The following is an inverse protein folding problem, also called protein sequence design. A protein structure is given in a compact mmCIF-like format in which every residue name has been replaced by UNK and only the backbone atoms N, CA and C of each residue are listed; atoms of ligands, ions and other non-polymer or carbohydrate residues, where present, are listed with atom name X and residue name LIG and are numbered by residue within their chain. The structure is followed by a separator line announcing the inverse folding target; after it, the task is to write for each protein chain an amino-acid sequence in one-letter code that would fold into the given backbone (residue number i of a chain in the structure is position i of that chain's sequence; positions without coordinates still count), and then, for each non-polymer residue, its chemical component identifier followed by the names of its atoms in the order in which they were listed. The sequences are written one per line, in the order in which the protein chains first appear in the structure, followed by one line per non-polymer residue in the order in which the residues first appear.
data_IF_060935102940
#
_entry.id   IF_060935102940
#
_cell.length_a   1.000
_cell.length_b   1.000
_cell.length_c   1.000
_cell.angle_alpha   90.00
_cell.angle_beta   90.00
_cell.angle_gamma   90.00
#
_symmetry.space_group_name_H-M   'P 1'
#
loop_
_entity.id
_entity.type
_entity.pdbx_description
1 polymer ?
#
# COMPACT_ATOMS: atom_id res chain seq x y z
N UNK A 1 -21.98 20.57 -8.67
CA UNK A 1 -22.03 19.46 -7.94
C UNK A 1 -21.09 19.66 -6.35
N UNK A 2 -21.64 19.53 -5.67
CA UNK A 2 -20.78 19.87 -4.27
C UNK A 2 -20.86 18.43 -3.61
N UNK A 3 -19.02 18.08 -3.43
CA UNK A 3 -18.94 16.94 -3.28
C UNK A 3 -18.18 16.94 -1.78
N UNK A 4 -18.36 16.04 -1.04
CA UNK A 4 -17.72 15.89 0.39
C UNK A 4 -17.28 14.82 -0.14
N UNK A 5 -15.86 13.56 0.89
CA UNK A 5 -14.56 13.23 0.83
C UNK A 5 -14.86 12.85 2.14
N UNK A 6 -14.91 11.50 2.39
CA UNK A 6 -14.97 11.18 3.74
C UNK A 6 -13.68 9.91 3.57
N UNK A 7 -12.64 10.03 4.86
CA UNK A 7 -11.88 9.15 4.90
C UNK A 7 -11.75 8.80 6.06
N UNK A 8 -10.92 7.06 6.62
CA UNK A 8 -11.13 6.88 7.72
C UNK A 8 -10.21 7.89 8.97
N UNK A 9 -9.26 7.75 8.75
CA UNK A 9 -8.51 8.81 9.65
C UNK A 9 -7.06 9.32 9.10
N UNK A 10 -6.95 10.30 9.71
CA UNK A 10 -5.80 11.45 9.03
C UNK A 10 -4.57 11.58 10.35
N UNK A 11 -3.69 10.56 10.29
CA UNK A 11 -2.86 10.10 11.62
C UNK A 11 -1.85 9.55 11.04
N UNK A 12 -1.27 9.13 9.73
CA UNK A 12 -0.76 8.66 9.14
C UNK A 12 -0.11 8.87 7.71
N UNK A 13 0.48 8.98 7.49
CA UNK A 13 0.40 8.87 5.52
C UNK A 13 1.07 7.79 4.89
N UNK A 14 0.25 7.20 3.88
CA UNK A 14 -0.03 5.97 3.48
C UNK A 14 -0.31 5.95 1.78
N UNK A 15 -0.41 4.77 1.80
CA UNK A 15 -1.22 3.95 0.27
C UNK A 15 -2.57 4.40 0.42
N UNK A 16 -3.25 5.26 1.39
CA UNK A 16 -5.17 5.87 1.44
C UNK A 16 -5.01 6.62 1.37
N UNK A 17 -4.11 8.05 1.98
CA UNK A 17 -4.07 9.26 2.16
C UNK A 17 -3.51 9.67 1.07
N UNK A 18 -2.71 8.72 0.07
CA UNK A 18 -2.47 9.28 -1.56
C UNK A 18 -3.48 9.10 -2.55
N UNK A 19 -4.19 8.35 -2.19
CA UNK A 19 -5.75 8.28 -2.64
C UNK A 19 -6.75 9.71 -2.84
N UNK A 20 -6.54 9.69 -1.42
CA UNK A 20 -7.60 10.83 -0.72
C UNK A 20 -6.73 12.24 -1.20
N UNK A 21 -5.30 12.16 -1.14
CA UNK A 21 -4.44 13.64 -1.69
C UNK A 21 -5.46 13.53 -3.71
N UNK A 22 -5.12 12.35 -4.55
CA UNK A 22 -5.41 12.50 -5.79
C UNK A 22 -6.77 12.64 -5.73
N UNK A 23 -8.07 12.26 -4.97
CA UNK A 23 -9.56 12.64 -4.99
C UNK A 23 -9.59 14.16 -4.51
N UNK A 24 -8.78 14.73 -3.98
CA UNK A 24 -9.02 16.36 -3.38
C UNK A 24 -8.26 16.65 -4.10
N UNK A 25 -7.57 16.66 -4.94
CA UNK A 25 -6.62 17.74 -6.21
C UNK A 25 -7.73 16.93 -7.42
N UNK A 26 -9.05 16.60 -7.63
CA UNK A 26 -10.11 16.45 -8.33
C UNK A 26 -10.82 17.68 -8.32
N UNK A 27 -11.55 17.01 -6.38
CA UNK A 27 -12.53 18.31 -5.93
C UNK A 27 -11.77 19.36 -5.19
N UNK A 28 -10.64 20.09 -5.13
CA UNK A 28 -10.18 20.86 -4.31
C UNK A 28 -11.11 21.92 -3.33
N UNK A 29 -11.86 21.46 -3.50
CA UNK A 29 -12.89 22.31 -2.62
C UNK A 29 -14.18 21.78 -1.52
N UNK A 30 -13.75 20.25 -1.97
CA UNK A 30 -14.48 19.66 -1.31
C UNK A 30 -14.35 19.59 0.17
N UNK A 31 -15.04 19.38 1.65
CA UNK A 31 -14.74 19.26 2.89
C UNK A 31 -14.29 17.89 2.92
N UNK A 32 -13.18 17.17 3.65
CA UNK A 32 -12.47 16.02 4.35
C UNK A 32 -13.13 15.57 5.87
N UNK A 33 -13.95 14.58 5.39
CA UNK A 33 -14.87 13.83 6.99
C UNK A 33 -13.77 13.08 7.60
N UNK A 34 -13.31 12.96 8.51
CA UNK A 34 -12.25 11.76 8.82
C UNK A 34 -13.01 11.58 10.41
N UNK A 35 -12.53 10.80 11.00
CA UNK A 35 -13.06 10.00 12.41
C UNK A 35 -11.61 10.61 13.40
N UNK A 36 -10.43 10.82 13.08
CA UNK A 36 -9.40 11.64 13.75
C UNK A 36 -8.53 12.53 12.32
N UNK A 37 -8.49 13.42 12.99
CA UNK A 37 -6.89 14.17 12.73
C UNK A 37 -5.88 14.79 13.28
N UNK A 38 -4.68 14.13 13.33
CA UNK A 38 -3.41 14.99 13.90
C UNK A 38 -2.14 15.09 12.99
N UNK A 39 -2.48 16.68 12.43
CA UNK A 39 -1.45 16.74 11.95
C UNK A 39 0.25 16.07 12.25
N UNK A 40 0.34 16.56 13.80
CA UNK A 40 1.71 16.09 14.30
C UNK A 40 2.61 14.89 13.88
N UNK A 41 1.45 14.01 13.76
CA UNK A 41 1.59 12.34 13.74
C UNK A 41 1.76 12.13 11.83
N UNK A 42 1.47 13.63 10.97
CA UNK A 42 1.97 12.90 9.32
C UNK A 42 3.11 13.62 9.65
N UNK A 43 4.06 13.90 10.50
CA UNK A 43 5.73 14.31 9.99
C UNK A 43 5.57 15.11 8.83
N UNK A 44 6.15 15.02 8.08
CA UNK A 44 7.03 15.63 7.15
C UNK A 44 5.77 15.71 6.12
N UNK A 45 4.80 15.07 5.82
CA UNK A 45 3.40 15.28 5.53
C UNK A 45 2.51 15.74 5.64
N UNK A 46 2.35 16.40 6.77
CA UNK A 46 1.41 17.08 7.18
C UNK A 46 1.32 18.81 6.48
N UNK A 47 2.30 19.41 5.91
CA UNK A 47 1.86 20.47 4.80
C UNK A 47 1.14 20.34 3.77
N UNK A 48 0.77 19.07 3.29
CA UNK A 48 -0.34 18.71 2.13
C UNK A 48 -1.78 19.39 2.77
N UNK A 49 -1.68 18.85 3.84
CA UNK A 49 -3.32 18.91 4.33
C UNK A 49 -3.48 20.37 5.08
N UNK A 50 -2.51 21.51 4.67
CA UNK A 50 -2.44 22.58 5.91
C UNK A 50 -3.48 23.27 5.32
N UNK A 51 -4.08 23.04 3.71
CA UNK A 51 -5.01 24.39 2.79
C UNK A 51 -6.70 23.68 2.87
N UNK A 52 -6.56 22.16 3.55
CA UNK A 52 -7.78 21.59 2.99
C UNK A 52 -8.91 21.76 4.63
N UNK A 53 -9.79 21.78 4.27
CA UNK A 53 -11.10 22.02 5.04
C UNK A 53 -11.61 20.56 5.76
N UNK A 54 -10.87 20.21 6.82
CA UNK A 54 -11.13 18.87 7.67
C UNK A 54 -12.30 19.25 8.32
N UNK A 55 -12.76 17.97 8.65
CA UNK A 55 -14.08 18.24 10.02
C UNK A 55 -13.78 16.30 10.38
N UNK A 56 -12.99 16.74 11.69
CA UNK A 56 -13.15 15.82 12.65
C UNK A 56 -14.42 15.01 12.98
N UNK A 57 -14.99 14.01 13.63
CA UNK A 57 -15.53 13.34 14.52
C UNK A 57 -15.19 13.72 15.33
N UNK A 58 -17.14 13.26 16.96
CA UNK A 58 -16.65 13.62 17.69
C UNK A 58 -15.51 12.45 18.64
N UNK A 59 -14.79 11.58 18.03
CA UNK A 59 -14.23 11.15 18.67
C UNK A 59 -12.51 11.40 18.84
N UNK A 60 -12.51 12.55 17.80
CA UNK A 60 -11.33 13.43 18.31
C UNK A 60 -11.75 14.32 19.19
N UNK A 61 -12.49 14.79 19.94
CA UNK A 61 -12.51 14.90 21.91
C UNK A 61 -12.70 13.84 23.16
N UNK A 62 -12.98 12.72 22.61
CA UNK A 62 -12.36 11.29 23.57
C UNK A 62 -11.28 11.88 24.51
N UNK A 63 -10.24 11.41 25.46
CA UNK A 63 -9.93 11.47 26.27
C UNK A 63 -8.96 10.75 25.18
N UNK A 64 -7.58 11.04 25.36
CA UNK A 64 -6.13 9.80 25.24
C UNK A 64 -6.58 9.20 23.63
N UNK A 65 -7.49 9.88 22.85
CA UNK A 65 -7.32 9.31 21.49
C UNK A 65 -6.25 8.92 20.83
N UNK A 66 -5.27 9.85 20.48
CA UNK A 66 -3.71 9.53 20.10
C UNK A 66 -3.51 8.51 20.26
N UNK A 67 -3.63 7.93 21.38
CA UNK A 67 -2.82 6.60 21.98
C UNK A 67 -3.63 5.38 22.20
N UNK A 68 -5.51 5.86 21.94
CA UNK A 68 -6.36 4.51 21.86
C UNK A 68 -7.12 5.03 20.22
N UNK A 69 -6.43 5.37 19.47
CA UNK A 69 -7.00 5.08 18.14
C UNK A 69 -7.60 3.55 18.09
N UNK A 70 -6.76 2.23 17.83
CA UNK A 70 -7.24 0.76 17.96
C UNK A 70 -8.42 0.63 19.04
N UNK A 71 -8.37 0.87 19.72
CA UNK A 71 -9.75 0.72 20.93
C UNK A 71 -10.74 1.36 20.45
N UNK A 72 -10.84 2.37 19.89
CA UNK A 72 -11.93 3.73 19.62
C UNK A 72 -12.43 3.06 18.33
N UNK A 73 -11.73 1.89 17.58
CA UNK A 73 -12.23 1.47 16.51
C UNK A 73 -13.97 0.94 16.65
N UNK A 74 -13.93 0.47 18.25
CA UNK A 74 -15.54 0.11 18.22
C UNK A 74 -16.50 1.13 18.02
N UNK A 75 -16.27 2.20 18.08
CA UNK A 75 -16.80 3.31 17.68
C UNK A 75 -17.35 3.68 16.26
N UNK A 76 -16.11 3.11 15.70
CA UNK A 76 -16.34 3.80 13.83
C UNK A 76 -17.93 4.15 13.34
N UNK A 77 -18.53 2.86 13.17
CA UNK A 77 -19.63 3.36 12.99
C UNK A 77 -20.16 4.67 12.95
N UNK A 78 -20.86 5.03 14.74
CA UNK A 78 -21.02 6.23 15.57
C UNK A 78 -19.96 7.38 14.75
N UNK A 79 -18.75 7.12 15.03
CA UNK A 79 -17.97 8.25 14.28
C UNK A 79 -18.37 9.14 12.78
N UNK A 80 -18.89 8.01 12.08
CA UNK A 80 -19.31 8.43 10.58
C UNK A 80 -20.61 8.90 10.25
N UNK A 81 -21.44 7.69 10.97
CA UNK A 81 -23.19 8.26 11.12
C UNK A 81 -23.93 9.37 11.78
N UNK A 82 -22.78 10.15 12.01
CA UNK A 82 -23.08 11.41 13.18
C UNK A 82 -22.72 12.74 12.11
N UNK A 83 -21.89 12.36 10.95
CA UNK A 83 -22.26 13.99 9.97
C UNK A 83 -22.97 13.95 9.05
N UNK A 84 -23.42 14.83 9.15
CA UNK A 84 -24.32 15.70 8.08
C UNK A 84 -23.74 15.94 6.65
N UNK A 85 -24.06 15.03 5.88
CA UNK A 85 -23.58 15.07 4.49
C UNK A 85 -25.28 15.55 2.92
N UNK A 86 -26.09 16.22 3.78
CA UNK A 86 -27.34 16.31 3.29
C UNK A 86 -27.27 17.84 2.34
N UNK A 87 -26.37 18.03 2.70
CA UNK A 87 -25.89 19.58 1.63
C UNK A 87 -25.19 19.20 0.59
N UNK A 88 -24.70 18.34 0.13
CA UNK A 88 -23.87 17.78 -1.26
C UNK A 88 -24.61 17.01 -1.96
N UNK A 89 -23.96 16.71 -3.33
CA UNK A 89 -24.58 15.67 -4.15
C UNK A 89 -23.97 14.45 -4.33
N UNK A 90 -22.55 14.75 -4.18
CA UNK A 90 -21.75 13.39 -4.20
C UNK A 90 -20.92 13.25 -2.79
N UNK A 91 -21.02 12.17 -2.24
CA UNK A 91 -19.73 11.81 -1.42
C UNK A 91 -19.14 10.30 -2.22
N UNK A 92 -17.51 10.75 -1.01
CA UNK A 92 -16.88 9.73 -2.10
C UNK A 92 -16.28 9.54 -0.61
N UNK A 93 -16.51 8.13 -0.23
CA UNK A 93 -15.36 7.44 0.52
C UNK A 93 -14.18 6.92 0.79
N UNK A 94 -13.21 6.99 1.37
CA UNK A 94 -12.11 6.33 1.14
C UNK A 94 -11.65 5.27 2.12
N UNK A 95 -12.40 4.15 1.88
CA UNK A 95 -12.67 3.36 3.40
C UNK A 95 -11.60 2.19 3.19
N UNK A 96 -10.77 1.92 4.68
CA UNK A 96 -10.28 1.15 5.01
C UNK A 96 -10.21 -0.03 6.01
N UNK A 97 -9.85 0.74 7.81
CA UNK A 97 -10.30 -0.20 8.53
C UNK A 97 -11.21 0.76 9.86
N UNK A 98 -12.07 1.84 9.79
CA UNK A 98 -12.68 2.86 10.04
C UNK A 98 -13.89 2.96 9.90
N UNK A 99 -14.22 2.20 8.68
CA UNK A 99 -15.73 2.08 8.05
C UNK A 99 -15.80 3.34 7.58
N UNK A 100 -15.32 4.38 6.85
CA UNK A 100 -15.77 5.66 6.47
C UNK A 100 -16.81 5.68 5.44
N UNK A 101 -17.37 4.29 4.77
CA UNK A 101 -18.62 3.92 4.05
C UNK A 101 -19.37 4.01 5.01
N UNK A 102 -19.78 3.67 6.36
CA UNK A 102 -20.68 3.94 7.18
C UNK A 102 -21.73 5.51 7.68
N UNK A 103 -21.50 6.06 6.71
CA UNK A 103 -21.97 7.47 6.24
C UNK A 103 -23.17 7.05 6.51
N UNK A 104 -24.47 8.28 7.30
CA UNK A 104 -25.63 8.15 6.64
C UNK A 104 -26.02 9.34 6.19
N UNK A 105 -26.53 9.10 4.77
CA UNK A 105 -26.92 9.94 4.12
C UNK A 105 -28.41 10.44 3.68
N UNK A 106 -28.58 11.78 4.36
CA UNK A 106 -30.45 12.35 4.89
C UNK A 106 -30.37 12.80 2.89
N UNK A 107 -31.67 13.01 3.07
CA UNK A 107 -32.33 13.72 2.07
C UNK A 107 -32.63 15.07 2.37
N UNK A 108 -32.05 16.49 2.14
CA UNK A 108 -32.31 17.36 2.57
C UNK A 108 -33.48 17.86 1.62
N UNK A 109 -34.17 19.03 2.50
CA UNK A 109 -35.68 19.56 1.76
C UNK A 109 -34.84 20.19 0.61
N UNK A 110 -36.41 19.75 -0.35
CA UNK A 110 -36.29 19.45 -1.78
C UNK A 110 -34.93 19.37 -2.77
N UNK A 111 -34.08 18.38 -1.99
CA UNK A 111 -32.92 18.07 -3.05
C UNK A 111 -33.13 16.26 -3.11
N UNK A 112 -32.17 15.75 -4.37
CA UNK A 112 -32.41 14.49 -4.15
C UNK A 112 -31.67 13.97 -2.75
N UNK A 113 -31.43 12.86 -2.82
CA UNK A 113 -29.97 12.02 -1.93
C UNK A 113 -29.47 12.10 -2.89
N UNK A 114 -28.01 12.22 -1.92
CA UNK A 114 -26.30 12.45 -2.08
C UNK A 114 -26.28 11.23 -2.97
N UNK A 115 -25.23 10.83 -3.83
CA UNK A 115 -24.54 9.66 -4.48
C UNK A 115 -23.47 9.09 -3.78
N UNK A 116 -23.50 7.74 -3.08
CA UNK A 116 -22.47 7.80 -2.07
C UNK A 116 -21.69 6.07 -2.85
N UNK A 117 -20.14 6.72 -3.33
CA UNK A 117 -19.30 5.82 -4.24
C UNK A 117 -18.17 5.97 -2.99
N UNK A 118 -18.02 4.70 -2.36
CA UNK A 118 -17.10 3.78 -1.68
C UNK A 118 -15.97 3.46 -2.63
N UNK A 119 -14.70 4.62 -2.27
CA UNK A 119 -13.25 3.69 -2.96
C UNK A 119 -12.53 3.16 -1.67
N UNK A 120 -12.80 1.46 -2.05
CA UNK A 120 -12.46 1.00 -0.73
C UNK A 120 -11.26 -0.21 -1.22
N UNK A 121 -10.32 0.17 0.06
CA UNK A 121 -9.05 -0.13 -0.14
C UNK A 121 -8.66 -1.67 0.51
N UNK A 122 -9.87 -2.05 1.04
CA UNK A 122 -9.85 -3.50 1.61
C UNK A 122 -10.75 -3.79 2.28
N UNK A 123 -11.75 -4.77 2.52
CA UNK A 123 -12.36 -5.24 3.74
C UNK A 123 -11.64 -5.07 4.87
N UNK A 124 -12.30 -4.38 6.21
CA UNK A 124 -11.42 -4.48 7.72
C UNK A 124 -10.80 -5.85 7.37
N UNK A 125 -9.15 -6.32 7.73
CA UNK A 125 -8.45 -7.02 8.01
C UNK A 125 -8.55 -7.66 9.18
N UNK A 126 -8.75 -6.90 10.07
CA UNK A 126 -8.84 -7.30 11.54
C UNK A 126 -10.40 -8.52 11.70
N UNK A 127 -11.21 -7.82 10.94
CA UNK A 127 -12.90 -8.55 11.14
C UNK A 127 -12.88 -9.65 10.25
N UNK A 128 -11.62 -9.89 8.86
CA UNK A 128 -11.89 -11.08 8.00
C UNK A 128 -11.10 -11.94 7.98
N UNK A 129 -10.00 -12.11 9.74
CA UNK A 129 -9.65 -12.99 9.15
C UNK A 129 -7.86 -12.63 8.86
N UNK A 130 -7.39 -11.61 8.17
CA UNK A 130 -6.24 -11.54 7.45
C UNK A 130 -5.05 -10.90 8.58
N UNK A 131 -3.93 -11.00 8.38
CA UNK A 131 -3.31 -10.58 9.41
C UNK A 131 -3.03 -9.16 9.62
N UNK A 132 -2.57 -8.69 10.64
CA UNK A 132 -2.54 -7.05 11.22
C UNK A 132 -1.61 -6.89 11.88
N UNK A 133 -0.98 -5.83 12.28
CA UNK A 133 -0.10 -4.88 13.21
C UNK A 133 -0.35 -5.84 14.64
N UNK A 134 -1.52 -5.44 14.82
CA UNK A 134 -1.91 -6.44 16.83
C UNK A 134 -2.31 -7.61 16.47
N UNK A 135 -1.79 -8.17 17.16
CA UNK A 135 -2.05 -9.75 16.99
C UNK A 135 -2.42 -9.84 18.45
N UNK A 136 -3.50 -9.26 19.11
CA UNK A 136 -4.75 -9.30 20.85
C UNK A 136 -5.36 -11.33 20.35
N UNK A 137 -5.13 -11.77 19.42
CA UNK A 137 -5.73 -12.99 19.03
C UNK A 137 -5.11 -13.85 19.58
N UNK A 138 -3.35 -13.87 20.14
CA UNK A 138 -2.31 -14.41 20.46
C UNK A 138 -2.43 -14.19 22.19
N UNK A 139 -3.43 -13.43 22.72
CA UNK A 139 -3.44 -13.33 24.65
C UNK A 139 -4.96 -13.78 24.62
N UNK A 140 -5.27 -15.57 25.28
CA UNK A 140 -6.24 -16.43 25.18
C UNK A 140 -7.08 -15.53 26.10
N UNK A 141 -6.94 -14.44 26.95
CA UNK A 141 -7.78 -13.33 28.12
C UNK A 141 -8.53 -12.57 27.12
N UNK A 142 -7.88 -12.53 26.37
CA UNK A 142 -8.58 -10.67 25.45
C UNK A 142 -9.17 -11.34 24.15
N UNK A 143 -8.91 -12.41 23.83
CA UNK A 143 -9.50 -13.58 22.35
C UNK A 143 -11.03 -13.68 22.40
N UNK A 144 -11.11 -14.29 23.58
CA UNK A 144 -12.83 -14.33 23.78
C UNK A 144 -13.98 -13.45 23.48
N UNK A 145 -13.50 -11.88 24.11
CA UNK A 145 -14.17 -11.41 24.08
C UNK A 145 -13.88 -10.11 22.65
N UNK A 146 -12.56 -9.88 22.55
CA UNK A 146 -12.58 -9.57 21.08
C UNK A 146 -13.15 -10.10 19.56
N UNK A 147 -13.12 -11.86 20.34
CA UNK A 147 -13.77 -12.17 19.32
C UNK A 147 -15.42 -11.94 19.13
N UNK A 148 -16.02 -11.52 19.74
CA UNK A 148 -17.55 -11.44 19.88
C UNK A 148 -17.80 -10.04 19.50
N UNK A 149 -16.56 -9.01 20.30
CA UNK A 149 -16.80 -7.18 19.61
C UNK A 149 -16.78 -7.50 18.37
N UNK A 150 -15.59 -8.30 17.65
CA UNK A 150 -15.42 -8.06 15.99
C UNK A 150 -16.35 -8.57 15.60
N UNK A 151 -17.26 -9.96 15.93
CA UNK A 151 -18.70 -10.19 15.39
C UNK A 151 -19.56 -9.29 15.30
N UNK A 152 -19.75 -8.31 16.00
CA UNK A 152 -20.93 -6.96 15.68
C UNK A 152 -20.04 -5.79 14.82
N UNK A 153 -18.93 -6.00 15.36
CA UNK A 153 -18.37 -5.18 13.84
C UNK A 153 -18.51 -5.64 12.50
N UNK A 154 -18.21 -6.99 12.35
CA UNK A 154 -18.37 -7.58 11.35
C UNK A 154 -19.89 -7.34 10.94
N UNK A 155 -21.12 -7.44 12.20
CA UNK A 155 -22.27 -7.17 11.34
C UNK A 155 -22.94 -5.91 11.03
N UNK A 156 -21.83 -4.67 11.69
CA UNK A 156 -21.90 -2.96 11.12
C UNK A 156 -21.48 -3.06 9.93
N UNK A 157 -20.00 -3.49 10.24
CA UNK A 157 -19.63 -3.17 8.41
C UNK A 157 -20.09 -3.80 7.25
N UNK A 158 -20.69 -4.91 7.18
CA UNK A 158 -21.87 -5.86 5.91
C UNK A 158 -22.89 -4.83 5.97
N UNK A 159 -23.57 -4.17 7.26
CA UNK A 159 -24.35 -3.32 6.66
C UNK A 159 -24.47 -2.16 6.16
N UNK A 160 -23.24 -1.70 6.80
CA UNK A 160 -22.51 -0.41 6.22
C UNK A 160 -22.36 -0.05 4.46
N UNK A 161 -21.62 -1.61 4.16
CA UNK A 161 -21.67 -2.08 2.56
C UNK A 161 -22.81 -2.07 1.84
N UNK A 162 -24.05 -2.21 2.45
CA UNK A 162 -25.37 -2.60 1.32
C UNK A 162 -25.98 -1.25 1.08
N UNK A 163 -27.16 -1.18 0.29
CA UNK A 163 -27.78 -0.54 -0.42
C UNK A 163 -29.16 -0.64 0.52
N UNK A 164 -29.60 0.46 0.70
CA UNK A 164 -30.74 0.64 2.26
C UNK A 164 -32.43 -0.37 1.34
N UNK A 165 -33.19 -1.03 2.22
CA UNK A 165 -34.31 -1.22 1.54
C UNK A 165 -35.28 0.26 1.47
N UNK A 166 -34.84 1.02 2.23
CA UNK A 166 -35.69 2.48 2.62
C UNK A 166 -35.51 3.45 2.13
N UNK A 167 -36.05 4.00 1.16
CA UNK A 167 -35.38 5.32 0.46
C UNK A 167 -34.84 6.89 1.60
N UNK A 168 -35.31 6.65 2.65
CA UNK A 168 -34.68 7.31 3.63
C UNK A 168 -33.50 7.37 4.18
N UNK A 169 -32.31 6.38 4.12
CA UNK A 169 -30.85 6.13 4.63
C UNK A 169 -30.31 5.78 3.24
N UNK A 170 -29.55 6.45 2.55
CA UNK A 170 -28.58 6.43 1.53
C UNK A 170 -27.54 5.50 2.11
N UNK A 171 -26.56 4.09 1.91
CA UNK A 171 -25.78 3.81 1.97
C UNK A 171 -24.77 4.01 0.60
N UNK A 172 -23.65 2.73 0.30
CA UNK A 172 -22.88 2.91 -0.21
C UNK A 172 -23.81 2.45 -1.83
N UNK A 173 -23.60 3.44 -2.72
CA UNK A 173 -24.43 3.26 -3.85
C UNK A 173 -23.44 2.06 -5.02
N UNK A 174 -22.20 2.59 -4.68
CA UNK A 174 -21.27 2.06 -5.90
C UNK A 174 -19.95 1.98 -5.07
N UNK A 175 -19.21 0.75 -5.56
CA UNK A 175 -18.21 0.30 -5.13
C UNK A 175 -16.78 0.43 -5.95
N UNK A 176 -15.90 1.20 -5.26
CA UNK A 176 -14.33 0.88 -6.90
C UNK A 176 -13.32 0.47 -5.41
N UNK A 177 -12.85 -0.76 -6.27
CA UNK A 177 -11.51 -1.69 -5.77
C UNK A 177 -10.24 -0.73 -6.13
N UNK A 178 -9.36 -0.69 -4.90
CA UNK A 178 -8.34 -0.99 -5.79
C UNK A 178 -7.24 -2.07 -6.39
N UNK A 179 -7.88 -2.83 -6.21
CA UNK A 179 -7.08 -4.56 -7.08
C UNK A 179 -8.05 -5.20 -7.17
N UNK A 180 -7.82 -5.86 -7.91
CA UNK A 180 -9.17 -7.40 -8.06
C UNK A 180 -8.82 -8.12 -7.33
N UNK A 181 -7.95 -8.24 -6.40
CA UNK A 181 -7.96 -8.99 -4.83
C UNK A 181 -8.82 -8.14 -4.25
N UNK A 182 -8.88 -6.62 -4.29
CA UNK A 182 -9.97 -6.26 -3.42
C UNK A 182 -11.29 -6.30 -4.15
N UNK A 183 -11.19 -6.61 -5.15
CA UNK A 183 -12.50 -6.84 -6.05
C UNK A 183 -13.35 -7.84 -5.55
N UNK A 184 -12.04 -9.00 -5.84
CA UNK A 184 -12.56 -10.52 -4.98
C UNK A 184 -13.26 -10.43 -3.54
N UNK A 185 -12.66 -9.58 -2.43
CA UNK A 185 -12.87 -9.20 -1.45
C UNK A 185 -14.28 -8.72 -1.01
N UNK A 186 -14.77 -7.31 -1.28
CA UNK A 186 -15.81 -7.12 -1.69
C UNK A 186 -16.64 -7.74 -1.98
N UNK A 187 -16.75 -8.60 -2.84
CA UNK A 187 -17.54 -9.49 -4.06
C UNK A 187 -17.59 -10.86 -2.55
N UNK A 188 -16.63 -11.59 -2.02
CA UNK A 188 -16.81 -12.60 -0.84
C UNK A 188 -17.77 -12.02 0.40
N UNK A 189 -16.93 -11.12 0.74
CA UNK A 189 -17.79 -10.19 2.37
C UNK A 189 -18.59 -9.78 2.04
N UNK A 190 -19.13 -8.39 1.03
CA UNK A 190 -19.96 -7.68 0.97
C UNK A 190 -21.53 -7.77 0.05
N UNK A 191 -20.93 -8.80 -0.59
CA UNK A 191 -21.78 -9.77 -1.62
C UNK A 191 -22.62 -8.78 -2.67
N UNK A 192 -20.89 -7.62 -2.99
CA UNK A 192 -21.85 -6.38 -3.76
C UNK A 192 -20.58 -6.74 -4.72
N UNK A 193 -20.93 -5.79 -6.09
CA UNK A 193 -20.10 -5.63 -7.53
C UNK A 193 -19.73 -4.17 -7.00
N UNK A 194 -17.93 -4.36 -7.77
CA UNK A 194 -17.17 -3.22 -7.84
C UNK A 194 -16.61 -3.04 -9.27
N UNK A 195 -15.70 -1.92 -9.34
CA UNK A 195 -14.83 -1.62 -10.61
C UNK A 195 -13.67 -1.28 -10.00
N UNK A 196 -13.18 -1.90 -10.53
CA UNK A 196 -11.37 -2.06 -10.20
C UNK A 196 -10.46 -0.59 -10.96
N UNK A 197 -10.36 0.39 -9.81
CA UNK A 197 -9.54 1.69 -10.90
C UNK A 197 -8.31 1.56 -9.69
N UNK A 198 -7.34 1.19 -10.15
CA UNK A 198 -5.85 1.31 -9.52
C UNK A 198 -5.62 2.31 -8.84
N UNK A 199 -5.16 2.71 -7.42
CA UNK A 199 -4.35 3.80 -7.00
C UNK A 199 -3.58 4.29 -7.90
N UNK A 200 -3.13 5.89 -7.49
CA UNK A 200 -2.17 6.56 -8.64
C UNK A 200 -0.95 6.22 -7.54
N UNK A 201 0.04 6.58 -8.39
CA UNK A 201 1.47 6.67 -8.31
C UNK A 201 1.89 7.80 -8.98
N UNK A 202 2.42 9.10 -7.99
CA UNK A 202 3.28 9.43 -8.95
C UNK A 202 4.31 9.85 -9.49
N UNK A 203 4.25 8.78 -10.85
CA UNK A 203 5.59 8.55 -11.93
C UNK A 203 6.36 9.40 -12.01
N UNK A 204 5.69 10.82 -12.19
CA UNK A 204 6.64 12.08 -12.47
C UNK A 204 8.07 12.40 -11.33
N UNK A 205 7.71 12.00 -10.37
CA UNK A 205 8.69 12.28 -9.16
C UNK A 205 9.47 11.22 -9.28
N UNK A 206 9.33 10.38 -9.71
CA UNK A 206 10.40 8.82 -10.08
C UNK A 206 11.30 9.21 -11.24
N UNK A 207 10.86 9.69 -12.02
CA UNK A 207 11.70 10.25 -13.40
C UNK A 207 12.08 11.16 -14.11
N UNK A 208 11.82 12.60 -13.50
CA UNK A 208 12.78 13.74 -13.58
C UNK A 208 14.17 13.59 -13.21
N UNK A 209 14.41 12.89 -12.26
CA UNK A 209 15.92 12.57 -11.86
C UNK A 209 16.40 11.91 -12.71
N UNK A 210 15.76 10.94 -13.10
CA UNK A 210 16.61 9.89 -14.29
C UNK A 210 17.17 10.33 -15.36
N UNK A 211 16.39 11.41 -15.54
CA UNK A 211 17.19 12.17 -16.80
C UNK A 211 18.79 12.69 -16.99
N UNK A 212 18.93 13.50 -15.79
CA UNK A 212 19.88 14.31 -15.68
C UNK A 212 21.08 12.99 -15.34
N UNK A 213 21.00 11.83 -14.77
CA UNK A 213 21.52 10.47 -14.55
C UNK A 213 22.07 9.99 -15.78
N UNK A 214 21.11 9.78 -16.79
CA UNK A 214 21.54 9.28 -18.09
C UNK A 214 22.95 10.04 -18.53
N UNK A 215 22.82 11.15 -18.63
CA UNK A 215 23.80 11.87 -18.77
C UNK A 215 25.01 12.34 -18.48
N UNK A 216 25.10 11.29 -17.03
CA UNK A 216 26.40 11.29 -16.23
C UNK A 216 26.81 10.15 -16.12
N UNK A 217 25.90 9.04 -16.67
CA UNK A 217 26.48 7.80 -16.46
C UNK A 217 27.08 7.21 -17.70
N UNK A 218 27.09 8.03 -18.49
CA UNK A 218 28.49 7.97 -20.18
C UNK A 218 29.61 8.08 -19.38
N UNK A 219 30.06 8.64 -18.48
CA UNK A 219 31.25 8.88 -17.99
C UNK A 219 31.52 8.15 -16.22
N UNK A 220 31.06 7.18 -15.77
CA UNK A 220 31.45 6.62 -14.55
C UNK A 220 31.20 4.59 -15.25
N UNK A 221 31.93 4.02 -15.66
CA UNK A 221 31.63 2.82 -15.40
C UNK A 221 31.56 2.35 -13.64
N UNK A 222 30.70 2.26 -13.08
CA UNK A 222 30.27 1.25 -11.98
C UNK A 222 30.08 -0.21 -11.89
N UNK A 223 30.62 -0.73 -11.88
CA UNK A 223 30.98 -2.28 -11.71
C UNK A 223 28.82 -2.58 -10.70
N UNK A 224 28.24 -3.61 -11.80
CA UNK A 224 27.40 -4.09 -11.13
C UNK A 224 27.71 -3.98 -9.40
N UNK A 225 29.01 -4.30 -8.64
CA UNK A 225 28.82 -5.27 -7.38
C UNK A 225 28.48 -4.03 -6.12
N UNK A 226 28.13 -2.75 -6.44
CA UNK A 226 28.18 -1.89 -5.50
C UNK A 226 26.79 -1.04 -5.49
N UNK A 227 25.69 -2.01 -5.84
CA UNK A 227 24.50 -1.80 -6.02
C UNK A 227 23.92 -2.92 -5.69
N UNK A 228 22.97 -1.98 -4.26
CA UNK A 228 22.45 -2.39 -2.71
C UNK A 228 20.71 -2.90 -3.54
N UNK A 229 20.18 -4.19 -2.34
CA UNK A 229 18.71 -4.39 -3.02
C UNK A 229 18.10 -3.54 -1.63
N UNK A 230 16.92 -2.95 -2.17
CA UNK A 230 16.17 -1.82 -1.39
C UNK A 230 14.79 -2.59 -1.07
N UNK A 231 14.23 -2.58 0.43
CA UNK A 231 12.87 -2.56 1.22
C UNK A 231 12.77 -1.35 1.92
N UNK A 232 11.45 -0.90 1.14
CA UNK A 232 10.73 0.46 1.65
C UNK A 232 9.03 -0.16 1.86
N UNK A 233 8.93 -0.26 3.22
CA UNK A 233 8.14 -0.75 4.25
C UNK A 233 7.47 -0.11 5.66
N UNK A 234 6.45 -0.27 6.08
CA UNK A 234 6.34 -0.08 7.60
C UNK A 234 6.34 -1.13 8.36
N UNK A 235 7.34 -1.30 9.25
CA UNK A 235 8.80 -2.16 9.83
C UNK A 235 7.52 -3.15 10.97
N UNK A 236 6.64 -4.32 10.18
CA UNK A 236 5.40 -4.52 10.72
C UNK A 236 5.37 -6.00 10.46
N UNK A 237 5.23 -7.20 11.21
CA UNK A 237 4.98 -8.55 10.90
C UNK A 237 4.87 -8.95 9.58
N UNK A 238 3.35 -8.18 9.18
CA UNK A 238 2.82 -8.70 7.83
C UNK A 238 3.79 -8.45 6.56
N UNK A 239 4.74 -7.46 6.81
CA UNK A 239 5.49 -7.13 5.57
C UNK A 239 6.91 -7.90 5.33
N UNK A 240 7.35 -8.80 6.61
CA UNK A 240 8.37 -9.77 6.11
C UNK A 240 9.53 -9.44 6.11
N UNK A 241 9.97 -8.52 6.03
CA UNK A 241 11.01 -7.76 5.98
C UNK A 241 12.88 -8.59 6.99
N UNK A 242 11.98 -9.20 8.20
CA UNK A 242 13.09 -10.33 8.64
C UNK A 242 13.41 -11.31 7.86
N UNK A 243 12.64 -12.02 6.89
CA UNK A 243 12.83 -12.67 5.62
C UNK A 243 14.13 -12.56 4.70
N UNK A 244 14.22 -11.04 4.36
CA UNK A 244 14.75 -10.41 3.99
C UNK A 244 16.00 -10.49 4.36
N UNK A 245 16.66 -9.36 5.69
CA UNK A 245 17.27 -9.29 6.23
C UNK A 245 18.20 -10.67 6.25
N UNK A 246 17.94 -11.86 6.87
CA UNK A 246 18.51 -13.01 7.25
C UNK A 246 18.67 -13.59 5.53
N UNK A 247 17.96 -13.57 4.21
CA UNK A 247 18.52 -14.19 2.77
C UNK A 247 19.56 -13.06 2.71
N UNK A 248 19.36 -11.67 2.72
CA UNK A 248 20.70 -11.05 1.92
C UNK A 248 22.13 -10.88 3.07
N UNK A 249 21.69 -11.14 4.23
CA UNK A 249 22.74 -11.88 5.29
C UNK A 249 23.59 -12.78 4.55
N UNK A 250 22.90 -14.42 4.85
CA UNK A 250 24.00 -15.42 3.95
C UNK A 250 24.21 -15.21 3.01
N UNK A 251 23.53 -14.43 1.54
CA UNK A 251 23.75 -14.54 0.58
C UNK A 251 25.14 -13.18 0.80
N UNK A 252 25.59 -12.36 1.23
CA UNK A 252 26.71 -11.54 1.39
C UNK A 252 26.21 -10.06 0.81
N UNK A 253 24.38 -10.25 0.59
CA UNK A 253 24.29 -9.01 -0.46
C UNK A 253 24.08 -7.88 0.27
N UNK A 254 24.13 -6.49 -0.14
CA UNK A 254 24.31 -4.91 0.49
C UNK A 254 22.59 -4.94 0.11
N UNK A 255 22.00 -4.36 1.69
CA UNK A 255 20.39 -4.24 1.84
C UNK A 255 20.21 -2.72 2.21
N UNK A 256 19.48 -1.86 2.08
CA UNK A 256 18.72 -0.63 2.23
C UNK A 256 17.41 -0.54 2.68
N UNK A 257 17.06 -0.94 3.83
CA UNK A 257 15.63 -0.72 4.79
C UNK A 257 15.29 0.64 4.81
N UNK A 258 14.29 1.16 4.42
CA UNK A 258 13.46 2.58 4.59
C UNK A 258 12.31 2.12 5.51
N UNK A 259 11.23 3.06 6.29
CA UNK A 259 10.54 2.80 6.64
C UNK A 259 10.76 2.76 8.44
N UNK A 260 9.69 3.21 8.79
CA UNK A 260 9.66 2.92 10.61
C UNK A 260 8.65 1.63 11.09
N UNK A 261 8.67 1.39 12.39
CA UNK A 261 7.69 0.95 12.80
C UNK A 261 8.77 -0.17 14.16
N UNK A 262 7.43 -1.00 14.67
CA UNK A 262 7.15 -1.77 15.64
C UNK A 262 7.93 -2.78 15.71
N UNK A 263 8.97 -3.57 14.48
CA UNK A 263 9.71 -4.52 14.12
C UNK A 263 11.41 -4.42 14.01
N UNK A 264 11.37 -2.70 14.39
CA UNK A 264 12.78 -1.84 14.08
C UNK A 264 13.78 -2.40 14.85
N UNK A 265 13.35 -2.73 16.12
CA UNK A 265 14.38 -3.13 17.31
C UNK A 265 14.36 -4.70 16.95
N UNK A 266 13.64 -5.37 16.34
CA UNK A 266 13.68 -6.87 16.44
C UNK A 266 14.40 -7.17 15.32
N UNK A 267 14.55 -6.20 14.16
CA UNK A 267 15.03 -6.20 12.78
C UNK A 267 16.46 -6.05 13.04
N UNK A 268 16.68 -4.85 13.67
CA UNK A 268 18.37 -4.37 14.14
C UNK A 268 19.05 -5.45 14.72
N UNK A 269 18.08 -6.43 15.88
CA UNK A 269 19.03 -7.13 16.70
C UNK A 269 19.38 -8.56 15.39
N UNK A 270 18.00 -8.78 14.83
CA UNK A 270 18.15 -9.62 13.57
C UNK A 270 19.84 -9.67 12.87
N UNK A 271 19.85 -8.50 12.35
CA UNK A 271 20.87 -8.49 11.10
C UNK A 271 22.33 -7.99 12.07
N UNK A 272 22.33 -7.98 13.22
CA UNK A 272 23.43 -7.79 13.86
C UNK A 272 24.03 -9.13 14.66
N UNK A 273 22.89 -9.98 14.67
CA UNK A 273 23.15 -11.79 14.95
C UNK A 273 23.58 -12.20 13.60
N UNK A 274 23.50 -12.24 12.08
CA UNK A 274 23.48 -12.69 11.21
C UNK A 274 25.41 -11.92 10.58
N UNK A 275 25.53 -10.66 11.30
CA UNK A 275 26.58 -10.16 11.29
C UNK A 275 27.88 -10.52 12.21
N UNK A 276 27.54 -10.88 12.99
CA UNK A 276 28.44 -11.65 14.05
C UNK A 276 28.85 -13.25 13.69
N UNK A 277 27.49 -14.19 13.33
CA UNK A 277 27.86 -15.28 12.99
C UNK A 277 28.56 -15.94 11.93
N UNK A 278 29.21 -14.56 11.04
CA UNK A 278 29.90 -14.80 9.89
C UNK A 278 31.72 -14.84 10.60
N UNK A 279 31.73 -13.95 11.64
CA UNK A 279 33.06 -14.05 12.32
C UNK A 279 33.56 -15.35 12.86
N UNK A 280 32.64 -16.01 13.44
CA UNK A 280 32.84 -17.39 14.05
C UNK A 280 32.93 -18.42 13.10
N UNK A 281 33.03 -18.82 11.87
CA UNK A 281 33.51 -19.63 11.32
C UNK A 281 34.43 -20.18 10.17
N UNK A 282 35.51 -19.96 10.49
CA UNK A 282 36.38 -20.74 9.81
C UNK A 282 38.37 -20.06 9.31
N UNK A 283 38.87 -20.08 9.01
CA UNK A 283 40.19 -19.79 8.63
C UNK A 283 40.48 -18.67 7.60
N UNK A 284 40.69 -17.12 7.82
CA UNK A 284 40.64 -16.41 6.35
C UNK A 284 41.48 -17.23 5.16
N UNK A 285 40.58 -17.10 4.39
CA UNK A 285 41.19 -17.08 2.48
C UNK A 285 40.90 -15.65 2.30
N UNK A 286 42.19 -15.81 1.50
CA UNK A 286 42.46 -14.32 0.99
C UNK A 286 41.79 -14.48 0.15
N UNK A 287 40.88 -12.61 -0.16
CA UNK A 287 40.57 -12.49 -1.09
C UNK A 287 38.88 -11.90 -1.05
N UNK A 288 39.28 -10.89 -0.90
CA UNK A 288 37.46 -9.77 -0.29
C UNK A 288 36.98 -10.12 0.74
N UNK A 289 36.83 -9.22 1.52
CA UNK A 289 35.54 -9.86 2.48
C UNK A 289 34.21 -8.58 1.86
N UNK A 290 33.36 -9.53 1.35
CA UNK A 290 32.25 -9.40 1.42
C UNK A 290 31.37 -9.66 2.78
N UNK A 291 31.88 -8.70 3.18
CA UNK A 291 30.57 -8.45 4.51
C UNK A 291 29.45 -7.61 4.21
N UNK A 292 28.32 -8.66 4.04
CA UNK A 292 26.91 -7.63 4.30
C UNK A 292 26.29 -6.47 4.86
N UNK A 293 26.16 -5.47 4.21
CA UNK A 293 25.35 -4.58 4.72
C UNK A 293 24.19 -3.93 4.75
N UNK A 294 23.64 -4.64 6.10
CA UNK A 294 22.38 -3.88 6.17
C UNK A 294 22.27 -2.84 6.83
N UNK A 295 21.78 -1.94 6.18
CA UNK A 295 21.76 -0.43 6.54
C UNK A 295 20.37 0.44 6.83
N UNK A 296 19.63 0.37 8.39
CA UNK A 296 18.42 1.12 8.13
C UNK A 296 18.35 2.86 8.54
N UNK A 297 17.96 2.79 7.26
CA UNK A 297 17.69 4.13 6.96
C UNK A 297 16.29 5.29 7.99
N UNK A 298 15.73 4.55 8.49
CA UNK A 298 14.29 5.19 8.75
C UNK A 298 13.57 5.85 7.97
N UNK A 299 12.24 6.72 8.55
CA UNK A 299 11.71 7.65 7.19
C UNK A 299 12.47 8.74 7.14
N UNK A 300 12.50 8.51 5.36
CA UNK A 300 13.25 9.74 4.21
C UNK A 300 12.26 10.57 3.37
N UNK A 301 13.10 11.65 3.73
CA UNK A 301 12.15 12.41 2.69
C UNK A 301 11.88 12.10 1.08
N UNK A 302 11.18 12.40 0.48
CA UNK A 302 10.65 11.83 -0.92
C UNK A 302 11.95 11.73 -2.09
N UNK A 303 12.62 13.18 -1.76
CA UNK A 303 14.13 12.89 -2.24
C UNK A 303 14.84 12.03 -2.67
N UNK A 304 15.04 11.98 -0.89
CA UNK A 304 15.90 10.44 -0.66
C UNK A 304 15.30 9.51 -1.26
N UNK A 305 14.09 9.32 -0.86
CA UNK A 305 13.56 8.21 -1.45
C UNK A 305 13.66 7.63 -3.12
N UNK A 306 13.61 8.92 -3.17
CA UNK A 306 13.67 8.74 -5.36
C UNK A 306 15.31 8.11 -5.83
N UNK A 307 15.86 8.94 -4.74
CA UNK A 307 17.42 8.70 -5.27
C UNK A 307 17.98 6.84 -4.51
N UNK A 308 17.09 6.50 -3.79
CA UNK A 308 17.06 5.43 -3.25
C UNK A 308 16.68 4.26 -4.35
N UNK A 309 15.27 4.68 -4.48
CA UNK A 309 14.86 4.07 -6.01
C UNK A 309 16.29 3.72 -6.98
N UNK A 310 16.23 4.52 -7.83
CA UNK A 310 17.13 5.20 -8.89
C UNK A 310 18.53 4.39 -8.62
N UNK A 311 19.31 4.03 -7.21
CA UNK A 311 20.76 3.66 -7.51
C UNK A 311 20.51 2.21 -6.83
N UNK A 312 19.05 1.88 -6.56
CA UNK A 312 19.20 0.31 -6.11
C UNK A 312 19.31 -0.56 -7.47
N UNK A 313 19.60 -1.98 -6.88
CA UNK A 313 19.83 -3.16 -8.11
C UNK A 313 18.55 -3.82 -8.40
N UNK A 314 17.26 -3.88 -7.46
CA UNK A 314 16.20 -4.23 -7.43
C UNK A 314 15.50 -3.51 -5.80
N UNK A 315 14.37 -3.84 -6.02
CA UNK A 315 12.91 -3.23 -4.45
C UNK A 315 12.78 -5.09 -4.33
N UNK A 316 13.23 -5.43 -3.30
CA UNK A 316 12.57 -6.92 -2.78
C UNK A 316 11.27 -6.09 -2.08
N UNK A 317 9.88 -6.53 -2.59
CA UNK A 317 8.72 -6.99 -1.61
C UNK A 317 8.12 -8.15 -1.15
N UNK A 318 8.49 -8.40 0.16
CA UNK A 318 8.55 -9.92 0.64
C UNK A 318 6.62 -9.83 1.00
N UNK A 319 6.11 -8.59 0.79
CA UNK A 319 4.72 -8.57 1.74
C UNK A 319 3.78 -9.52 1.23
N UNK A 320 3.05 -9.93 2.66
CA UNK A 320 2.20 -11.23 2.44
C UNK A 320 0.46 -10.84 2.27
N UNK A 321 -0.36 -11.26 1.46
CA UNK A 321 -1.72 -10.41 1.02
C UNK A 321 -1.69 -9.05 0.77
N UNK A 322 -0.73 -8.39 0.07
CA UNK A 322 -1.00 -7.28 -0.40
C UNK A 322 -2.48 -6.92 -0.57
N UNK A 323 -2.45 -5.33 -0.23
CA UNK A 323 -3.95 -5.51 -0.88
C UNK A 323 -3.93 -4.51 -2.94
N UNK A 324 -2.93 -3.85 -3.04
CA UNK A 324 -2.38 -3.93 -4.36
C UNK A 324 -1.08 -3.56 -4.11
N UNK A 325 -0.38 -2.90 -3.30
CA UNK A 325 1.52 -2.73 -3.33
C UNK A 325 1.79 -1.73 -4.16
N UNK A 326 2.04 -0.56 -3.56
CA UNK A 326 2.45 0.91 -4.34
C UNK A 326 4.01 0.78 -4.49
N UNK A 327 5.12 0.74 -3.72
CA UNK A 327 5.77 0.04 -3.25
C UNK A 327 6.56 -0.66 -4.96
N UNK A 328 6.25 -1.43 -5.19
CA UNK A 328 6.22 -2.52 -6.35
C UNK A 328 6.36 -1.31 -7.87
N UNK A 329 5.01 -0.12 -7.55
CA UNK A 329 4.89 0.71 -8.99
C UNK A 329 6.13 2.17 -8.79
N UNK A 330 6.23 2.40 -7.70
CA UNK A 330 7.45 3.34 -7.14
C UNK A 330 9.05 2.78 -8.16
N UNK A 331 9.03 1.42 -7.81
CA UNK A 331 10.48 1.09 -8.15
C UNK A 331 10.27 0.85 -9.56
N UNK A 332 9.13 0.24 -10.33
CA UNK A 332 8.83 0.41 -11.74
C UNK A 332 9.21 1.65 -12.18
N UNK A 333 8.81 2.60 -11.72
CA UNK A 333 8.43 4.27 -12.28
C UNK A 333 9.76 4.80 -12.27
N UNK A 334 10.83 4.14 -11.30
CA UNK A 334 12.59 5.04 -11.21
C UNK A 334 12.72 3.93 -11.93
N UNK A 335 12.22 2.55 -12.80
CA UNK A 335 13.06 1.80 -14.18
C UNK A 335 13.65 0.56 -13.45
N UNK A 336 13.42 0.08 -12.06
CA UNK A 336 13.86 -0.66 -11.36
C UNK A 336 12.91 -2.23 -11.35
N UNK A 337 13.95 -2.82 -11.59
CA UNK A 337 12.82 -4.13 -11.39
C UNK A 337 12.40 -4.50 -9.92
N UNK A 338 11.50 -5.45 -9.73
CA UNK A 338 10.72 -6.42 -8.51
C UNK A 338 11.10 -7.55 -8.05
N UNK A 339 11.67 -7.73 -7.03
CA UNK A 339 11.61 -9.43 -6.50
C UNK A 339 10.21 -9.53 -5.54
N UNK A 340 9.16 -9.68 -5.30
CA UNK A 340 7.48 -9.45 -5.31
C UNK A 340 7.20 -11.35 -4.64
N UNK A 341 6.88 -11.31 -3.51
CA UNK A 341 6.25 -12.51 -2.74
C UNK A 341 4.76 -12.76 -4.11
N UNK A 342 4.47 -13.55 -4.20
CA UNK A 342 3.17 -14.01 -5.48
C UNK A 342 2.31 -14.08 -4.84
N UNK A 343 1.62 -12.90 -3.80
CA UNK A 343 0.30 -12.82 -3.25
C UNK A 343 -0.21 -11.39 -3.44
N UNK A 344 -1.80 -11.47 -3.48
CA UNK A 344 -2.58 -10.33 -3.33
C UNK A 344 -2.15 -9.56 -4.55
N UNK A 345 -2.34 -8.47 -4.60
CA UNK A 345 -2.70 -7.15 -5.49
C UNK A 345 -1.19 -7.30 -6.75
N UNK A 346 -0.02 -7.22 -6.02
CA UNK A 346 1.64 -7.24 -6.77
C UNK A 346 1.30 -7.95 -7.94
N UNK A 347 0.45 -9.16 -8.00
CA UNK A 347 -0.07 -10.23 -9.03
C UNK A 347 -0.30 -9.28 -10.41
N UNK A 348 -1.24 -7.78 -10.13
CA UNK A 348 -1.45 -6.99 -10.95
C UNK A 348 -0.65 -6.30 -11.35
N UNK A 349 0.68 -6.28 -10.99
CA UNK A 349 1.31 -4.70 -11.32
C UNK A 349 2.64 -5.32 -11.81
N UNK A 350 3.63 -6.64 -11.69
CA UNK A 350 4.58 -7.14 -11.83
C UNK A 350 4.33 -8.25 -12.63
N UNK A 351 5.40 -8.41 -13.82
CA UNK A 351 5.54 -8.90 -14.99
C UNK A 351 6.60 -10.07 -15.07
N UNK A 352 6.84 -11.01 -14.63
CA UNK A 352 7.42 -12.34 -13.96
C UNK A 352 7.54 -12.86 -15.38
N UNK A 353 8.87 -12.97 -15.93
CA UNK A 353 9.05 -14.32 -17.31
C UNK A 353 8.51 -15.61 -16.94
N UNK A 354 8.34 -16.32 -15.44
CA UNK A 354 8.56 -17.36 -15.56
C UNK A 354 7.14 -17.71 -15.37
N UNK A 355 5.40 -16.89 -15.18
CA UNK A 355 4.53 -17.15 -14.73
C UNK A 355 3.38 -17.08 -15.68
N UNK A 356 2.72 -18.88 -15.59
CA UNK A 356 2.17 -19.26 -16.46
C UNK A 356 0.71 -18.01 -15.88
N UNK A 357 0.28 -17.26 -16.74
CA UNK A 357 -1.14 -16.55 -16.37
C UNK A 357 -2.11 -17.66 -16.20
N UNK A 358 -2.13 -17.44 -14.55
CA UNK A 358 -3.09 -17.96 -13.61
C UNK A 358 -4.46 -18.11 -14.16
N UNK A 359 -5.20 -17.41 -15.20
CA UNK A 359 -6.25 -17.10 -16.19
C UNK A 359 -6.71 -17.61 -17.35
N UNK A 360 -5.32 -17.61 -18.37
CA UNK A 360 -5.45 -18.21 -19.69
C UNK A 360 -4.88 -19.79 -19.84
N UNK A 361 -4.26 -20.15 -18.53
CA UNK A 361 -3.45 -21.55 -18.91
C UNK A 361 -1.87 -20.98 -20.10
N UNK A 362 -1.94 -20.15 -20.39
CA UNK A 362 -0.77 -19.81 -21.60
C UNK A 362 0.44 -19.46 -20.56
N UNK A 363 1.43 -20.42 -21.48
CA UNK A 363 2.68 -19.47 -21.19
C UNK A 363 3.01 -18.49 -21.61
N UNK A 364 3.10 -17.00 -21.17
CA UNK A 364 3.58 -16.08 -21.42
C UNK A 364 4.88 -15.83 -21.50
N UNK A 365 5.24 -16.68 -22.94
CA UNK A 365 6.82 -16.37 -23.38
C UNK A 365 7.29 -14.89 -22.88
N UNK A 366 7.39 -14.39 -22.18
CA UNK A 366 7.92 -13.09 -22.11
C UNK A 366 9.03 -12.60 -22.85
N UNK A 367 8.84 -11.88 -23.46
CA UNK A 367 10.47 -11.63 -24.80
C UNK A 367 11.04 -11.10 -23.75
N UNK A 368 12.66 -11.71 -24.09
CA UNK A 368 13.88 -10.62 -23.55
C UNK A 368 13.54 -8.81 -23.57
N UNK A 369 13.74 -8.28 -22.44
CA UNK A 369 13.28 -6.68 -22.48
C UNK A 369 11.81 -6.66 -21.89
N UNK A 370 10.51 -7.59 -21.91
CA UNK A 370 9.28 -7.31 -21.54
C UNK A 370 8.80 -7.60 -19.99
N UNK A 371 10.14 -7.91 -19.01
CA UNK A 371 9.57 -8.18 -17.78
C UNK A 371 9.53 -7.28 -16.49
N UNK A 372 9.24 -6.99 -15.50
CA UNK A 372 9.32 -6.14 -14.25
C UNK A 372 9.83 -6.36 -13.14
N UNK A 373 9.81 -7.53 -12.96
CA UNK A 373 10.54 -8.61 -11.82
C UNK A 373 10.27 -10.00 -11.82
N UNK A 374 10.33 -10.52 -10.76
CA UNK A 374 10.17 -11.97 -10.52
C UNK A 374 9.55 -12.30 -9.51
N UNK A 375 8.82 -13.21 -9.03
CA UNK A 375 8.19 -14.00 -7.91
C UNK A 375 8.83 -14.89 -7.10
N UNK A 376 8.83 -14.87 -6.00
CA UNK A 376 9.06 -15.87 -4.69
C UNK A 376 7.31 -16.42 -4.26
N UNK A 377 6.94 -17.87 -3.97
CA UNK A 377 5.83 -18.14 -3.33
C UNK A 377 6.60 -20.18 -2.74
N UNK A 378 6.23 -19.99 -1.18
CA UNK A 378 5.96 -19.27 -0.09
C UNK A 378 7.12 -18.14 0.10
N UNK A 379 6.76 -17.63 1.28
CA UNK A 379 7.55 -16.58 1.52
C UNK A 379 8.51 -16.99 2.60
N UNK A 380 9.53 -17.79 2.40
CA UNK A 380 10.69 -18.78 2.88
C UNK A 380 11.96 -17.94 2.18
N UNK A 381 12.84 -18.50 3.07
CA UNK A 381 14.50 -18.42 2.75
C UNK A 381 14.74 -18.85 1.71
N UNK A 382 14.17 -20.18 1.53
CA UNK A 382 14.34 -20.96 0.65
C UNK A 382 14.23 -20.32 -1.24
N UNK A 383 12.98 -20.55 -0.83
CA UNK A 383 12.01 -19.44 -1.90
C UNK A 383 12.75 -18.24 -2.79
N UNK A 384 13.02 -16.95 -1.72
CA UNK A 384 13.35 -15.43 -1.84
C UNK A 384 14.91 -16.07 -2.34
N UNK A 385 15.88 -16.67 -1.75
CA UNK A 385 17.20 -17.41 -1.87
C UNK A 385 17.22 -18.14 -3.81
N UNK A 386 16.49 -18.35 -4.29
CA UNK A 386 16.02 -18.97 -5.67
C UNK A 386 15.86 -17.60 -6.67
N UNK A 387 14.73 -17.14 -5.98
CA UNK A 387 14.31 -16.16 -6.74
C UNK A 387 15.24 -15.17 -6.97
N UNK A 388 16.01 -14.26 -5.83
CA UNK A 388 17.25 -13.78 -6.00
C UNK A 388 17.82 -14.53 -7.43
N UNK A 389 18.87 -15.39 -6.78
CA UNK A 389 19.62 -15.82 -7.98
C UNK A 389 18.83 -16.12 -9.36
N UNK A 390 17.85 -16.55 -9.88
CA UNK A 390 16.99 -16.15 -11.17
C UNK A 390 16.84 -14.96 -11.34
N UNK A 391 16.49 -13.93 -10.50
CA UNK A 391 17.11 -12.33 -10.56
C UNK A 391 18.01 -12.08 -11.27
N UNK A 392 19.29 -12.22 -10.77
CA UNK A 392 20.56 -11.93 -10.85
C UNK A 392 20.86 -12.93 -12.16
N UNK A 393 20.69 -13.92 -12.91
CA UNK A 393 20.70 -14.74 -13.90
C UNK A 393 19.98 -14.00 -14.95
N UNK A 394 18.81 -13.30 -15.03
CA UNK A 394 17.80 -12.86 -15.87
C UNK A 394 18.26 -11.35 -16.44
N UNK A 395 19.26 -10.66 -14.96
CA UNK A 395 19.46 -9.21 -15.51
C UNK A 395 20.80 -10.06 -15.91
N UNK A 396 21.49 -10.95 -16.31
CA UNK A 396 22.94 -10.85 -16.71
C UNK A 396 21.92 -10.79 -18.52
N UNK A 397 21.09 -11.76 -18.96
CA UNK A 397 21.16 -12.40 -20.14
C UNK A 397 19.73 -10.98 -20.80
N UNK A 398 20.02 -10.13 -19.87
CA UNK A 398 18.90 -8.37 -20.28
C UNK A 398 17.60 -8.99 -20.53
N UNK A 399 16.67 -9.49 -19.55
CA UNK A 399 15.71 -9.78 -19.46
C UNK A 399 14.64 -7.96 -18.79
N UNK A 400 15.17 -7.30 -18.38
CA UNK A 400 14.93 -5.95 -17.47
C UNK A 400 15.47 -4.53 -18.27
N UNK A 401 14.47 -4.14 -19.08
CA UNK A 401 14.85 -2.79 -19.68
C UNK A 401 14.06 -2.07 -18.92
N UNK A 402 14.84 -1.14 -18.38
CA UNK A 402 14.37 0.14 -17.70
C UNK A 402 13.37 0.75 -18.77
N UNK A 403 13.30 0.86 -19.46
CA UNK A 403 12.38 2.05 -20.48
C UNK A 403 11.48 1.18 -20.76
N UNK A 404 11.30 -0.13 -20.87
CA UNK A 404 10.00 -0.77 -20.89
C UNK A 404 8.90 -1.21 -19.51
N UNK A 405 10.03 -0.91 -18.61
CA UNK A 405 9.65 -1.11 -16.88
C UNK A 405 9.01 0.44 -16.60
N UNK A 406 9.49 1.20 -16.74
CA UNK A 406 9.04 3.27 -16.81
C UNK A 406 7.64 2.59 -17.84
N UNK A 407 7.55 2.42 -18.77
CA UNK A 407 6.53 2.79 -19.98
C UNK A 407 5.42 1.62 -18.97
N UNK A 408 5.49 0.73 -18.53
CA UNK A 408 4.50 -0.10 -17.57
C UNK A 408 3.81 0.59 -16.65
N UNK A 409 5.04 1.17 -15.53
CA UNK A 409 4.27 2.11 -14.69
C UNK A 409 3.20 3.15 -14.84
N UNK A 410 3.66 3.44 -15.97
CA UNK A 410 2.46 4.36 -16.28
C UNK A 410 1.28 4.25 -16.14
N UNK A 411 0.85 3.35 -16.43
CA UNK A 411 -0.51 2.01 -16.26
C UNK A 411 -1.04 2.58 -14.85
N UNK A 412 -0.53 3.02 -14.01
CA UNK A 412 -0.76 3.15 -12.38
C UNK A 412 -0.87 4.71 -11.95
N UNK A 413 -0.40 5.69 -12.84
CA UNK A 413 -0.24 7.15 -13.22
C UNK A 413 -1.39 8.10 -12.51
N UNK A 414 -1.23 9.05 -11.43
CA UNK A 414 -2.46 9.68 -10.99
C UNK A 414 -3.26 9.95 -11.82
N UNK A 415 -2.50 11.09 -13.13
CA UNK A 415 -3.49 11.41 -14.02
C UNK A 415 -3.88 10.42 -14.49
N UNK A 416 -3.59 8.76 -14.90
CA UNK A 416 -4.58 7.80 -15.70
C UNK A 416 -5.78 7.63 -14.39
N UNK A 417 -5.56 7.47 -12.88
CA UNK A 417 -6.22 7.76 -12.33
C UNK A 417 -7.41 8.58 -11.69
N UNK A 418 -7.19 9.64 -11.81
CA UNK A 418 -8.09 10.86 -12.23
C UNK A 418 -9.08 10.79 -12.78
N UNK A 419 -8.88 10.77 -14.29
CA UNK A 419 -9.64 10.28 -15.23
C UNK A 419 -9.93 9.41 -15.46
N UNK A 420 -10.06 8.31 -14.85
CA UNK A 420 -10.81 7.30 -14.29
C UNK A 420 -12.33 7.54 -13.22
N UNK A 421 -11.62 7.92 -12.31
CA UNK A 421 -12.57 8.49 -11.45
C UNK A 421 -13.62 9.13 -11.55
N UNK A 422 -12.91 10.61 -12.58
CA UNK A 422 -14.19 10.95 -13.01
C UNK A 422 -15.03 10.96 -14.10
N UNK A 423 -14.33 10.12 -15.09
CA UNK A 423 -15.66 9.30 -16.10
C UNK A 423 -16.37 8.37 -15.07
N UNK A 424 -15.95 7.96 -14.29
CA UNK A 424 -16.74 6.98 -13.41
C UNK A 424 -18.01 7.40 -12.56
N UNK A 425 -17.22 8.74 -12.25
CA UNK A 425 -18.01 10.15 -11.74
C UNK A 425 -19.57 9.62 -12.26
N UNK A 426 -19.13 10.86 -13.90
CA UNK A 426 -19.98 10.86 -14.64
C UNK A 426 -20.52 10.10 -14.76
N UNK A 427 -20.57 8.72 -15.64
CA UNK A 427 -21.67 7.79 -15.67
C UNK A 427 -22.42 7.36 -14.62
N UNK A 428 -22.29 7.93 -12.79
CA UNK A 428 -23.43 7.83 -11.99
C UNK A 428 -24.08 8.52 -11.23
N UNK A 429 -23.61 9.85 -12.25
CA UNK A 429 -24.56 10.85 -11.80
C UNK A 429 -25.95 11.35 -12.80
N UNK A 430 -25.29 10.91 -14.02
CA UNK A 430 -26.44 11.12 -15.01
C UNK A 430 -27.24 10.32 -14.95
#
# INVERSE_FOLDING_TARGET
MKVALVHDFLIEYGGAERVLEALHEIWPKAPVFTAFFNPDSLGLNASKFKSWKIISSWGAKLPFWQKLVSPYRVFSKSFFEHFDLSGFDLVISSSNMYMAKAVTLRRAQGKKLPIHICYCHTPPRFLYGYSTALNWRKDPLLRPIGEVINHFMRVWDFEAAQVPKSQSRGRVDCFIANSKEVQARIKKFYRRDSTVIYPPVDIKKFTVHSRQFIEKKKTVNREPSTAYFLVVSRLVGAKKVDLVIEVCAKLGLPLKVVGGGRELENLNKLAQIHSRSEQSFGPAHSGSEFKSTIEFLGEVTDDQLTKLYQNCRAVIFPAEQEDFGLVPIEAMAAGKPVIANAQGGVLESVIDPSTRSARSGQVLSTSKGKCTGVYFDPATVGSLTLAINNFVDLEKKGYFDPKFIRRHAQKFSKERFKREILKFVENKVE
#
